data_IF_588414367285
#
_entry.id   IF_588414367285
#
_cell.length_a   1.000
_cell.length_b   1.000
_cell.length_c   1.000
_cell.angle_alpha   90.00
_cell.angle_beta   90.00
_cell.angle_gamma   90.00
#
_symmetry.space_group_name_H-M   'P 1'
#
loop_
_entity.id
_entity.type
_entity.pdbx_description
1 polymer ?
#
# COMPACT_ATOMS: atom_id res chain seq x y z
N UNK A 1 -12.00 26.43 34.31
CA UNK A 1 -13.21 27.50 34.33
C UNK A 1 -13.46 27.32 33.13
N UNK A 2 -15.16 27.59 32.52
CA UNK A 2 -15.74 26.85 33.22
C UNK A 2 -16.56 25.68 33.12
N UNK A 3 -17.71 24.97 33.71
CA UNK A 3 -18.08 25.05 35.09
C UNK A 3 -19.77 25.01 34.76
N UNK A 4 -20.24 24.24 35.91
CA UNK A 4 -22.33 24.30 36.41
C UNK A 4 -22.96 23.22 36.38
N UNK A 5 -23.53 22.78 37.22
CA UNK A 5 -24.17 21.96 37.92
C UNK A 5 -25.54 22.91 38.62
N UNK A 6 -26.79 22.28 39.33
CA UNK A 6 -27.37 20.40 38.78
C UNK A 6 -28.59 20.56 38.65
N UNK A 7 -29.26 19.47 39.16
CA UNK A 7 -30.48 19.42 39.61
C UNK A 7 -31.50 17.86 39.50
N UNK A 8 -31.83 17.26 40.15
CA UNK A 8 -33.13 16.29 40.54
C UNK A 8 -33.63 15.69 39.48
N UNK A 9 -34.53 14.63 39.95
CA UNK A 9 -34.61 14.22 41.23
C UNK A 9 -35.77 13.24 41.14
N UNK A 10 -35.79 12.29 42.70
CA UNK A 10 -37.20 11.68 43.29
C UNK A 10 -37.40 10.44 42.21
N UNK A 11 -38.40 9.18 42.64
CA UNK A 11 -38.64 9.20 43.99
C UNK A 11 -38.76 7.82 44.96
N UNK A 12 -38.28 7.58 45.74
CA UNK A 12 -38.07 5.85 46.85
C UNK A 12 -39.55 6.35 47.40
N UNK A 13 -40.37 5.60 47.72
CA UNK A 13 -41.89 4.87 47.85
C UNK A 13 -41.44 3.68 49.06
N UNK A 14 -41.50 4.19 50.23
CA UNK A 14 -42.20 3.23 51.54
C UNK A 14 -43.30 3.06 51.30
N UNK A 15 -43.43 1.80 51.85
CA UNK A 15 -44.52 1.33 52.58
C UNK A 15 -44.25 0.49 53.53
N UNK A 16 -45.05 0.68 54.83
CA UNK A 16 -45.08 0.37 56.25
C UNK A 16 -46.48 0.02 56.20
N UNK A 17 -46.70 -1.30 56.59
CA UNK A 17 -47.50 -1.86 57.13
C UNK A 17 -47.32 -2.52 58.56
N UNK A 18 -47.16 -2.13 59.68
CA UNK A 18 -48.13 -2.15 61.01
C UNK A 18 -49.25 -3.26 60.70
N UNK A 19 -48.13 -3.97 61.87
CA UNK A 19 -49.11 -5.27 62.70
C UNK A 19 -49.82 -4.37 63.78
N UNK A 20 -51.13 -4.47 63.59
CA UNK A 20 -52.08 -3.63 64.91
C UNK A 20 -52.67 -4.88 65.66
N UNK A 21 -51.94 -4.91 66.76
CA UNK A 21 -52.28 -5.63 67.83
C UNK A 21 -54.00 -5.44 68.48
N UNK A 22 -55.02 -5.88 67.48
CA UNK A 22 -56.18 -6.06 68.23
C UNK A 22 -57.10 -6.92 68.71
N UNK A 23 -56.99 -6.37 70.33
CA UNK A 23 -57.35 -7.27 71.46
C UNK A 23 -59.20 -6.87 71.04
N UNK A 24 -59.99 -7.45 71.30
CA UNK A 24 -60.95 -7.10 71.81
C UNK A 24 -62.06 -8.52 72.98
N UNK A 25 -61.88 -8.90 73.86
CA UNK A 25 -63.17 -9.50 74.63
C UNK A 25 -64.43 -9.52 74.15
N UNK A 26 -65.79 -10.06 74.35
CA UNK A 26 -65.66 -10.86 75.01
C UNK A 26 -66.72 -12.28 74.54
N UNK A 27 -67.04 -12.96 74.92
CA UNK A 27 -68.19 -13.41 75.82
C UNK A 27 -67.82 -14.78 76.36
N UNK A 28 -68.69 -15.05 78.00
CA UNK A 28 -68.27 -16.04 78.61
C UNK A 28 -69.13 -16.92 77.80
N UNK A 29 -69.64 -18.34 77.77
CA UNK A 29 -70.43 -19.37 77.81
C UNK A 29 -69.84 -20.49 78.15
N UNK A 30 -70.31 -20.83 79.64
CA UNK A 30 -70.32 -22.21 80.33
C UNK A 30 -70.79 -23.54 79.80
N UNK A 31 -70.59 -24.95 80.21
CA UNK A 31 -71.05 -25.92 79.83
C UNK A 31 -70.41 -26.03 78.06
N UNK A 32 -69.36 -27.76 78.09
CA UNK A 32 -69.59 -28.61 78.95
C UNK A 32 -68.30 -29.19 78.60
N UNK A 33 -68.08 -30.22 79.60
CA UNK A 33 -66.89 -31.00 80.25
C UNK A 33 -66.71 -32.00 79.25
N UNK A 34 -66.47 -31.96 78.08
CA UNK A 34 -65.86 -33.10 76.54
C UNK A 34 -64.43 -33.32 77.38
N UNK A 35 -63.65 -34.03 78.17
CA UNK A 35 -62.60 -34.88 78.33
C UNK A 35 -62.56 -35.66 76.74
N UNK A 36 -61.42 -34.77 76.02
CA UNK A 36 -61.61 -36.03 74.45
C UNK A 36 -61.16 -36.88 74.95
N UNK A 37 -61.23 -38.40 74.45
CA UNK A 37 -60.91 -39.25 74.26
C UNK A 37 -59.37 -39.67 73.80
N UNK A 38 -58.46 -40.39 74.78
CA UNK A 38 -57.02 -40.58 74.53
C UNK A 38 -57.14 -41.13 72.84
N UNK A 39 -57.97 -41.92 72.27
CA UNK A 39 -57.93 -41.94 71.09
C UNK A 39 -57.88 -40.95 69.81
N UNK A 40 -59.16 -40.06 70.17
CA UNK A 40 -59.17 -38.56 69.34
C UNK A 40 -58.04 -37.79 69.58
N UNK A 41 -57.10 -37.89 70.99
CA UNK A 41 -56.05 -36.59 70.93
C UNK A 41 -54.93 -37.59 70.17
N UNK A 42 -55.36 -38.88 70.08
CA UNK A 42 -53.90 -39.54 69.33
C UNK A 42 -54.42 -39.42 67.31
N UNK A 43 -56.39 -39.19 67.16
CA UNK A 43 -55.91 -39.05 65.66
C UNK A 43 -55.76 -37.72 65.01
N UNK A 44 -55.76 -36.49 66.01
CA UNK A 44 -55.51 -35.39 65.96
C UNK A 44 -53.74 -35.07 65.64
N UNK A 45 -52.94 -36.19 66.45
CA UNK A 45 -51.77 -36.04 66.33
C UNK A 45 -51.21 -36.73 65.20
N UNK A 46 -52.05 -38.05 64.72
CA UNK A 46 -51.69 -38.09 63.13
C UNK A 46 -51.73 -37.30 62.21
N UNK A 47 -53.04 -36.60 62.44
CA UNK A 47 -53.56 -35.52 61.25
C UNK A 47 -52.76 -35.05 61.41
N UNK A 48 -51.86 -33.87 62.42
CA UNK A 48 -50.95 -33.14 62.59
C UNK A 48 -49.71 -33.63 62.14
N UNK A 49 -49.17 -35.08 61.94
CA UNK A 49 -48.09 -35.61 61.91
C UNK A 49 -48.04 -35.70 60.20
N UNK A 50 -48.92 -36.00 59.23
CA UNK A 50 -49.56 -36.34 58.25
C UNK A 50 -49.54 -34.89 57.74
N UNK A 51 -49.68 -33.96 58.18
CA UNK A 51 -49.65 -32.36 57.83
C UNK A 51 -48.47 -31.98 57.54
N UNK A 52 -47.93 -31.97 58.85
CA UNK A 52 -46.27 -31.56 58.98
C UNK A 52 -44.86 -32.79 57.57
N UNK A 53 -45.86 -33.74 57.43
CA UNK A 53 -45.37 -34.69 56.48
C UNK A 53 -45.69 -34.05 54.74
N UNK A 54 -46.49 -33.64 54.62
CA UNK A 54 -47.10 -32.75 53.02
C UNK A 54 -46.90 -31.89 53.52
N UNK A 55 -46.78 -30.39 54.37
CA UNK A 55 -46.01 -29.75 54.56
C UNK A 55 -44.50 -29.40 53.70
N UNK A 56 -43.97 -30.43 54.58
CA UNK A 56 -42.36 -31.13 54.28
C UNK A 56 -42.33 -31.68 52.76
N UNK A 57 -43.23 -32.03 52.35
CA UNK A 57 -42.83 -32.74 50.49
C UNK A 57 -43.18 -31.80 49.47
N UNK A 58 -44.21 -30.75 49.83
CA UNK A 58 -45.02 -29.68 49.20
C UNK A 58 -43.17 -28.67 49.14
N UNK A 59 -43.03 -28.41 50.24
CA UNK A 59 -41.72 -27.97 50.38
C UNK A 59 -40.60 -28.41 49.59
N UNK A 60 -39.77 -29.58 49.18
CA UNK A 60 -39.04 -30.08 48.94
C UNK A 60 -39.49 -30.45 47.41
N UNK A 61 -40.51 -30.64 46.83
CA UNK A 61 -41.11 -30.42 45.43
C UNK A 61 -41.04 -28.61 45.37
N UNK A 62 -41.16 -27.85 45.81
CA UNK A 62 -40.92 -26.36 45.93
C UNK A 62 -39.04 -25.90 45.80
N UNK A 63 -38.47 -26.68 46.30
CA UNK A 63 -36.96 -26.37 46.42
C UNK A 63 -36.13 -27.16 44.84
N UNK A 64 -36.94 -27.80 44.40
CA UNK A 64 -36.24 -28.91 43.53
C UNK A 64 -37.08 -27.96 42.27
N UNK A 65 -37.98 -27.74 41.86
CA UNK A 65 -38.82 -27.24 41.20
C UNK A 65 -37.92 -26.12 40.46
N UNK A 66 -37.71 -25.23 41.96
CA UNK A 66 -37.01 -23.88 41.78
C UNK A 66 -35.52 -24.16 41.71
N UNK A 67 -34.31 -24.83 41.56
CA UNK A 67 -33.30 -25.74 41.36
C UNK A 67 -33.31 -25.71 39.84
N UNK A 68 -34.46 -26.80 39.42
CA UNK A 68 -34.31 -26.75 37.93
C UNK A 68 -34.32 -25.79 37.07
N UNK A 69 -35.41 -24.61 37.29
CA UNK A 69 -35.14 -23.69 36.85
C UNK A 69 -34.34 -22.55 37.08
N UNK A 70 -33.52 -22.57 38.36
CA UNK A 70 -32.10 -21.79 38.23
C UNK A 70 -31.01 -22.68 37.61
N UNK A 71 -31.17 -23.44 37.41
CA UNK A 71 -30.35 -24.26 36.59
C UNK A 71 -30.24 -24.33 34.95
N UNK A 72 -31.54 -24.32 34.58
CA UNK A 72 -31.94 -24.12 33.06
C UNK A 72 -31.57 -22.52 32.69
N UNK A 73 -31.71 -21.21 33.79
CA UNK A 73 -31.62 -20.47 33.39
C UNK A 73 -30.14 -20.06 33.50
N UNK A 74 -29.25 -20.49 34.57
CA UNK A 74 -27.64 -20.46 34.62
C UNK A 74 -27.02 -21.20 33.16
N UNK A 75 -27.32 -22.54 33.30
CA UNK A 75 -26.76 -23.26 31.86
C UNK A 75 -27.00 -22.02 30.71
N UNK A 76 -28.32 -21.71 30.48
CA UNK A 76 -28.67 -20.78 29.13
C UNK A 76 -27.91 -19.54 29.29
N UNK A 77 -27.96 -18.85 30.22
CA UNK A 77 -26.58 -17.97 30.47
C UNK A 77 -25.28 -17.91 30.29
N UNK A 78 -24.48 -19.26 30.82
CA UNK A 78 -23.30 -19.74 30.01
C UNK A 78 -23.22 -19.70 28.77
N UNK A 79 -24.30 -20.45 28.48
CA UNK A 79 -23.99 -20.85 26.67
C UNK A 79 -24.13 -19.71 25.62
N UNK A 80 -25.25 -18.75 26.15
CA UNK A 80 -25.08 -17.29 25.25
C UNK A 80 -23.87 -16.53 25.54
N UNK A 81 -23.74 -16.46 26.96
CA UNK A 81 -21.93 -15.98 26.90
C UNK A 81 -21.12 -16.72 26.19
N UNK A 82 -20.73 -17.44 25.99
CA UNK A 82 -19.66 -18.51 25.55
C UNK A 82 -20.02 -18.29 24.09
N UNK A 83 -21.20 -18.42 22.91
CA UNK A 83 -21.86 -18.07 22.03
C UNK A 83 -21.72 -17.09 21.34
N UNK A 84 -21.45 -15.65 22.56
CA UNK A 84 -21.03 -14.31 22.15
C UNK A 84 -19.80 -14.42 21.61
N UNK A 85 -19.30 -14.92 22.29
CA UNK A 85 -17.69 -14.98 22.46
C UNK A 85 -16.95 -15.48 21.10
N UNK A 86 -17.62 -16.55 21.09
CA UNK A 86 -17.36 -17.47 19.82
C UNK A 86 -17.93 -16.36 18.45
N UNK A 87 -18.95 -16.21 18.56
CA UNK A 87 -19.55 -14.97 17.42
C UNK A 87 -18.34 -14.03 16.93
N UNK A 88 -17.94 -13.48 17.91
CA UNK A 88 -17.35 -12.22 18.28
C UNK A 88 -15.87 -12.55 17.48
N UNK A 89 -15.69 -13.76 18.09
CA UNK A 89 -13.86 -13.97 17.81
C UNK A 89 -14.26 -14.61 15.81
N UNK A 90 -15.31 -15.15 15.46
CA UNK A 90 -15.15 -15.79 13.79
C UNK A 90 -15.44 -14.48 13.36
N UNK A 91 -16.28 -13.55 13.33
CA UNK A 91 -16.35 -11.70 12.76
C UNK A 91 -14.75 -11.42 12.45
N UNK A 92 -13.86 -11.34 13.63
CA UNK A 92 -12.98 -10.84 13.59
C UNK A 92 -11.73 -11.93 12.67
N UNK A 93 -12.27 -13.00 12.41
CA UNK A 93 -11.13 -13.37 11.70
C UNK A 93 -11.69 -13.35 10.13
N UNK A 94 -13.22 -13.64 9.88
CA UNK A 94 -13.51 -13.40 8.54
C UNK A 94 -13.18 -12.10 8.10
N UNK A 95 -13.60 -10.96 8.79
CA UNK A 95 -13.26 -9.69 8.21
C UNK A 95 -11.79 -9.49 8.30
N UNK A 96 -11.13 -9.99 8.82
CA UNK A 96 -9.24 -10.06 8.33
C UNK A 96 -8.94 -10.58 7.14
N UNK A 97 -9.57 -12.15 7.12
CA UNK A 97 -9.76 -12.91 5.77
C UNK A 97 -9.87 -11.93 4.87
N UNK A 98 -11.15 -11.24 4.62
CA UNK A 98 -11.32 -10.52 3.49
C UNK A 98 -10.82 -9.58 3.27
N UNK A 99 -10.15 -8.69 4.32
CA UNK A 99 -9.20 -7.96 3.84
C UNK A 99 -8.01 -8.11 3.37
N UNK A 100 -7.13 -9.26 3.80
CA UNK A 100 -6.45 -9.72 3.20
C UNK A 100 -6.53 -10.79 1.84
N UNK A 101 -7.84 -11.07 1.59
CA UNK A 101 -7.99 -10.75 0.00
C UNK A 101 -7.81 -9.86 -0.68
N UNK A 102 -8.22 -9.00 -0.25
CA UNK A 102 -7.93 -7.44 -0.89
C UNK A 102 -6.98 -7.38 -1.00
N UNK A 103 -6.00 -7.21 0.15
CA UNK A 103 -4.65 -6.85 -0.46
C UNK A 103 -4.06 -7.59 -1.44
N UNK A 104 -4.14 -9.07 -1.12
CA UNK A 104 -3.39 -10.17 -2.04
C UNK A 104 -3.87 -9.97 -3.39
N UNK A 105 -5.35 -9.70 -3.81
CA UNK A 105 -5.61 -9.16 -4.94
C UNK A 105 -5.06 -8.34 -5.40
N UNK A 106 -5.16 -6.69 -4.67
CA UNK A 106 -4.16 -5.47 -5.20
C UNK A 106 -3.05 -6.16 -5.38
N UNK A 107 -2.03 -6.51 -4.95
CA UNK A 107 -0.86 -6.86 -4.96
C UNK A 107 -0.58 -7.73 -6.25
N UNK A 108 -1.44 -8.69 -6.34
CA UNK A 108 -1.36 -9.66 -7.88
C UNK A 108 -1.21 -8.72 -9.29
N UNK A 109 -2.48 -8.29 -8.87
CA UNK A 109 -2.73 -6.98 -10.26
C UNK A 109 -1.66 -5.98 -10.26
N UNK A 110 -0.95 -5.57 -9.33
CA UNK A 110 0.03 -4.46 -9.10
C UNK A 110 1.18 -5.20 -9.88
N UNK A 111 1.13 -6.05 -9.69
CA UNK A 111 2.46 -7.24 -10.04
C UNK A 111 2.46 -7.65 -11.41
N UNK A 112 0.92 -7.79 -11.79
CA UNK A 112 0.84 -7.79 -13.28
C UNK A 112 1.16 -6.67 -14.32
N UNK A 113 0.49 -5.68 -13.43
CA UNK A 113 0.68 -4.21 -14.34
C UNK A 113 2.36 -3.92 -14.47
N UNK A 114 2.90 -4.46 -13.36
CA UNK A 114 4.55 -4.16 -13.71
C UNK A 114 5.21 -4.94 -14.56
N UNK A 115 4.69 -6.01 -14.44
CA UNK A 115 5.30 -7.06 -15.56
C UNK A 115 5.24 -6.72 -17.19
N UNK A 116 4.02 -5.83 -17.26
CA UNK A 116 3.51 -4.96 -18.71
C UNK A 116 4.20 -4.11 -18.57
N UNK A 117 4.51 -3.73 -17.82
CA UNK A 117 5.33 -2.09 -17.76
C UNK A 117 7.51 -2.68 -18.12
N UNK A 118 7.45 -3.32 -17.50
CA UNK A 118 8.82 -4.14 -17.48
C UNK A 118 9.01 -4.36 -19.33
N UNK A 119 8.25 -5.21 -19.82
CA UNK A 119 8.07 -6.24 -20.95
C UNK A 119 7.74 -5.05 -21.78
N UNK A 120 7.68 -3.95 -21.77
CA UNK A 120 7.54 -2.53 -22.99
C UNK A 120 8.93 -1.84 -22.62
N UNK A 121 9.35 -1.79 -21.88
CA UNK A 121 10.71 -1.13 -21.29
C UNK A 121 11.61 -1.90 -21.93
N UNK A 122 11.58 -3.30 -21.73
CA UNK A 122 12.64 -4.23 -22.27
C UNK A 122 12.45 -4.13 -24.05
N UNK A 123 11.58 -4.24 -24.43
CA UNK A 123 11.06 -4.08 -25.79
C UNK A 123 12.29 -2.58 -26.54
N UNK A 124 11.40 -1.23 -25.79
CA UNK A 124 12.53 -0.01 -25.98
C UNK A 124 13.65 -0.10 -26.11
N UNK A 125 13.97 -0.85 -24.98
CA UNK A 125 15.84 -1.01 -24.84
C UNK A 125 16.09 -1.67 -26.27
N UNK A 126 15.38 -2.71 -26.28
CA UNK A 126 16.15 -3.73 -27.59
C UNK A 126 15.97 -3.17 -28.75
N UNK A 127 14.96 -2.27 -29.36
CA UNK A 127 14.80 -1.34 -30.17
C UNK A 127 16.49 -0.15 -30.16
N UNK A 128 16.36 0.64 -29.17
CA UNK A 128 17.47 0.76 -28.96
C UNK A 128 18.91 0.58 -28.97
N UNK A 129 18.70 -0.60 -28.62
CA UNK A 129 20.04 -1.31 -29.10
C UNK A 129 20.43 -2.16 -30.51
N UNK A 130 19.08 -2.06 -31.26
CA UNK A 130 19.28 -2.29 -32.85
C UNK A 130 19.63 -1.20 -33.30
N UNK A 131 18.98 -0.07 -32.80
CA UNK A 131 19.40 1.34 -33.55
C UNK A 131 21.13 1.55 -33.32
N UNK A 132 21.47 1.18 -31.99
CA UNK A 132 23.33 0.97 -31.71
C UNK A 132 24.16 0.44 -32.55
N UNK A 133 23.35 -0.78 -33.18
CA UNK A 133 24.10 -1.72 -34.24
C UNK A 133 23.57 -1.20 -36.06
N UNK A 134 22.81 -0.89 -36.40
CA UNK A 134 22.66 0.13 -37.40
C UNK A 134 23.60 1.27 -37.50
N UNK A 135 23.66 2.08 -36.50
CA UNK A 135 24.59 2.93 -36.27
C UNK A 135 26.38 2.73 -36.83
N UNK A 136 26.42 1.35 -35.98
CA UNK A 136 28.20 0.89 -36.38
C UNK A 136 27.96 0.64 -37.82
N UNK A 137 26.79 -0.34 -38.17
CA UNK A 137 26.95 -0.58 -39.61
C UNK A 137 27.28 0.56 -40.39
N UNK A 138 26.81 2.25 -40.31
CA UNK A 138 26.98 2.87 -40.87
C UNK A 138 28.74 3.57 -40.58
N UNK A 139 29.23 3.44 -39.79
CA UNK A 139 30.47 3.31 -39.34
C UNK A 139 31.78 2.27 -39.89
N UNK A 140 31.29 1.78 -40.30
CA UNK A 140 31.91 0.60 -41.59
C UNK A 140 32.27 1.29 -42.95
N UNK A 141 31.34 2.47 -43.33
CA UNK A 141 31.53 3.10 -44.22
C UNK A 141 32.26 4.01 -44.29
N UNK A 142 33.96 4.09 -44.35
CA UNK A 142 34.88 5.34 -44.46
C UNK A 142 34.66 6.68 -45.21
N UNK A 143 33.57 6.86 -46.21
CA UNK A 143 33.24 7.82 -46.98
C UNK A 143 32.22 8.42 -46.13
N UNK A 144 31.00 7.78 -46.22
CA UNK A 144 30.03 8.22 -45.58
C UNK A 144 30.50 9.05 -44.04
N UNK A 145 31.43 7.84 -43.28
CA UNK A 145 31.93 8.23 -41.97
C UNK A 145 32.32 9.40 -42.01
N UNK A 146 33.56 9.60 -42.79
CA UNK A 146 34.15 10.81 -42.73
C UNK A 146 33.53 12.25 -43.08
N UNK A 147 32.59 12.46 -44.24
CA UNK A 147 31.58 12.93 -44.15
C UNK A 147 30.77 13.72 -42.87
N UNK A 148 30.50 12.60 -41.74
CA UNK A 148 29.68 12.48 -40.28
C UNK A 148 30.91 13.24 -39.73
N UNK A 149 31.95 12.87 -39.71
CA UNK A 149 32.58 13.17 -38.76
C UNK A 149 33.25 14.60 -39.00
N UNK A 150 33.28 15.28 -40.21
CA UNK A 150 33.48 16.72 -40.46
C UNK A 150 32.66 17.42 -39.77
N UNK A 151 31.49 17.10 -39.88
CA UNK A 151 30.44 17.88 -39.04
C UNK A 151 29.98 17.68 -37.88
N UNK A 152 30.16 16.81 -37.23
CA UNK A 152 30.29 16.71 -35.29
C UNK A 152 31.27 16.87 -34.78
N UNK A 153 32.84 17.47 -35.73
CA UNK A 153 33.60 18.09 -35.17
C UNK A 153 33.26 19.62 -35.23
N UNK A 154 32.86 19.85 -36.47
CA UNK A 154 32.55 21.39 -36.48
C UNK A 154 31.30 21.90 -35.27
N UNK A 155 30.80 20.77 -35.39
CA UNK A 155 29.26 21.46 -34.39
C UNK A 155 30.21 21.34 -32.85
N UNK A 156 30.78 20.45 -32.62
CA UNK A 156 31.47 20.16 -31.23
C UNK A 156 32.41 21.86 -31.01
N UNK A 157 33.12 22.10 -31.98
CA UNK A 157 34.14 23.56 -31.90
C UNK A 157 32.92 24.49 -31.81
N UNK A 158 31.51 24.57 -32.74
CA UNK A 158 30.95 25.60 -32.53
C UNK A 158 29.93 25.61 -31.11
N UNK A 159 29.67 24.51 -30.78
CA UNK A 159 29.10 24.47 -29.12
C UNK A 159 29.75 24.97 -28.29
N UNK A 160 31.11 24.73 -28.14
CA UNK A 160 32.21 25.30 -27.00
C UNK A 160 32.23 26.76 -27.44
N UNK A 161 32.55 27.14 -28.12
CA UNK A 161 33.40 28.48 -28.42
C UNK A 161 34.99 29.17 -27.56
N UNK A 162 35.80 28.22 -27.45
CA UNK A 162 36.80 28.45 -26.79
C UNK A 162 37.91 28.75 -27.96
N UNK A 163 39.18 29.18 -27.53
CA UNK A 163 40.02 29.98 -27.98
C UNK A 163 41.22 28.55 -28.67
N UNK A 164 40.65 27.40 -27.43
CA UNK A 164 41.80 26.21 -27.62
C UNK A 164 40.97 25.22 -27.31
N UNK A 165 40.89 24.30 -27.99
CA UNK A 165 40.13 22.67 -27.99
C UNK A 165 41.08 21.51 -28.17
N UNK A 166 40.52 21.03 -27.68
CA UNK A 166 41.39 19.22 -27.60
C UNK A 166 40.27 18.35 -27.81
N UNK A 167 40.52 17.66 -28.84
CA UNK A 167 39.70 16.67 -29.77
C UNK A 167 40.06 15.24 -29.04
N UNK A 168 39.24 14.68 -28.64
CA UNK A 168 39.04 13.22 -28.10
C UNK A 168 38.67 12.25 -29.05
N UNK A 169 38.97 10.92 -29.97
CA UNK A 169 38.40 10.15 -31.06
C UNK A 169 38.72 8.61 -30.31
N UNK A 170 38.41 7.68 -30.95
CA UNK A 170 38.78 6.24 -30.68
C UNK A 170 40.28 5.72 -31.51
N UNK A 171 41.05 4.90 -31.01
CA UNK A 171 42.03 4.93 -31.76
C UNK A 171 42.13 4.90 -33.20
N UNK A 172 41.13 4.11 -33.83
CA UNK A 172 40.93 3.52 -35.10
C UNK A 172 40.70 5.00 -36.27
N UNK A 173 40.48 6.18 -35.51
CA UNK A 173 39.63 7.18 -36.30
C UNK A 173 40.43 8.27 -36.16
N UNK A 174 41.89 7.92 -35.94
CA UNK A 174 42.70 9.15 -35.42
C UNK A 174 43.06 9.78 -36.43
N UNK A 175 43.34 9.15 -37.85
CA UNK A 175 43.29 10.15 -39.00
C UNK A 175 42.50 10.01 -40.05
N UNK A 176 41.21 10.15 -39.69
CA UNK A 176 39.97 10.44 -40.05
C UNK A 176 39.44 11.80 -39.47
N UNK A 177 39.66 11.51 -37.90
CA UNK A 177 39.61 12.96 -37.40
C UNK A 177 40.53 14.28 -37.57
N UNK A 178 41.80 13.67 -37.77
CA UNK A 178 42.61 14.93 -37.83
C UNK A 178 42.61 15.33 -39.81
N UNK A 179 41.61 14.66 -40.07
CA UNK A 179 41.73 14.87 -41.42
C UNK A 179 40.43 16.42 -41.25
N UNK A 180 39.35 15.54 -40.34
CA UNK A 180 38.05 16.36 -40.22
C UNK A 180 38.26 17.56 -39.63
N UNK A 181 39.72 17.93 -38.72
CA UNK A 181 39.79 19.06 -38.04
C UNK A 181 40.31 19.59 -38.68
N UNK A 182 40.93 19.89 -39.70
CA UNK A 182 41.90 20.33 -40.94
C UNK A 182 40.98 21.23 -41.22
N UNK A 183 39.55 20.28 -42.09
CA UNK A 183 38.88 20.86 -42.91
C UNK A 183 37.29 21.52 -41.89
N UNK A 184 37.27 21.65 -40.41
CA UNK A 184 36.57 22.02 -39.72
C UNK A 184 36.87 23.37 -39.31
N UNK A 185 38.17 23.57 -39.20
CA UNK A 185 39.08 25.18 -38.75
C UNK A 185 38.53 26.18 -39.77
N UNK A 186 38.67 26.13 -41.02
CA UNK A 186 37.98 26.85 -41.67
C UNK A 186 36.75 27.13 -42.19
N UNK A 187 35.69 26.53 -42.12
CA UNK A 187 34.15 26.82 -41.77
C UNK A 187 34.10 27.47 -40.63
N UNK A 188 34.61 26.65 -39.60
CA UNK A 188 34.34 27.62 -37.77
C UNK A 188 35.10 29.12 -38.00
N UNK A 189 36.69 29.10 -38.63
CA UNK A 189 36.45 30.70 -38.74
C UNK A 189 35.71 31.70 -39.80
N UNK A 190 34.81 30.82 -40.38
CA UNK A 190 33.89 31.67 -41.56
C UNK A 190 32.98 31.77 -40.63
N UNK A 191 32.27 30.44 -39.97
CA UNK A 191 30.86 30.97 -39.33
C UNK A 191 31.01 31.62 -37.86
N UNK A 192 31.70 31.62 -37.13
CA UNK A 192 32.40 31.81 -35.79
C UNK A 192 32.71 33.14 -35.55
N UNK A 193 33.57 33.79 -36.68
CA UNK A 193 34.68 34.90 -36.81
C UNK A 193 35.23 35.20 -35.85
N UNK A 194 35.86 33.90 -34.91
CA UNK A 194 36.76 33.69 -33.76
C UNK A 194 37.97 32.47 -34.50
N UNK A 195 39.24 32.58 -34.42
CA UNK A 195 40.19 31.49 -34.64
C UNK A 195 40.11 30.33 -33.42
N UNK A 196 40.31 29.42 -33.80
CA UNK A 196 40.15 28.36 -32.82
C UNK A 196 41.76 27.29 -32.69
N UNK A 197 42.59 27.34 -31.68
CA UNK A 197 43.80 26.29 -32.17
C UNK A 197 42.72 24.53 -31.43
N UNK A 198 43.07 23.86 -32.73
CA UNK A 198 42.68 22.85 -32.30
C UNK A 198 43.85 21.39 -31.99
N UNK A 199 43.53 20.73 -30.58
CA UNK A 199 44.50 19.37 -31.26
C UNK A 199 44.39 18.37 -30.90
N UNK A 200 44.33 17.54 -31.40
CA UNK A 200 44.09 15.33 -31.05
C UNK A 200 44.72 15.32 -30.24
N UNK A 201 44.00 14.25 -28.77
CA UNK A 201 44.65 14.10 -27.99
C UNK A 201 45.00 12.62 -28.35
N UNK A 202 45.87 13.02 -28.21
CA UNK A 202 47.42 11.09 -28.66
C UNK A 202 47.76 10.10 -27.21
N UNK A 203 47.02 10.93 -25.99
CA UNK A 203 47.26 10.12 -24.65
C UNK A 203 46.04 9.52 -24.28
N UNK A 204 44.44 10.17 -24.04
CA UNK A 204 43.66 9.97 -23.74
C UNK A 204 42.56 9.98 -24.83
N UNK A 205 42.30 8.56 -25.47
CA UNK A 205 41.27 8.41 -25.92
C UNK A 205 39.83 7.21 -25.92
N UNK A 206 38.87 7.48 -26.72
CA UNK A 206 38.00 7.08 -26.14
C UNK A 206 37.75 5.81 -26.14
N UNK A 207 36.97 5.15 -25.27
CA UNK A 207 36.73 3.18 -25.01
C UNK A 207 36.39 2.88 -26.70
N UNK A 208 37.21 1.86 -26.97
CA UNK A 208 37.47 0.87 -27.98
C UNK A 208 35.98 0.25 -28.61
N UNK A 209 35.29 0.18 -27.52
CA UNK A 209 33.96 -0.35 -27.67
C UNK A 209 32.88 0.37 -27.95
N UNK A 210 33.51 1.94 -28.20
CA UNK A 210 32.12 3.28 -28.66
C UNK A 210 32.28 3.29 -30.40
N UNK A 211 31.39 3.05 -30.84
CA UNK A 211 30.53 3.04 -32.08
C UNK A 211 30.74 3.95 -32.95
N UNK A 212 31.15 4.92 -32.39
CA UNK A 212 32.46 6.59 -32.89
C UNK A 212 31.88 7.56 -32.69
N UNK A 213 32.66 8.90 -33.14
CA UNK A 213 31.94 9.93 -33.29
C UNK A 213 33.46 11.09 -32.40
N UNK A 214 33.16 11.95 -31.28
CA UNK A 214 34.03 13.02 -31.17
C UNK A 214 33.94 13.21 -29.90
N UNK A 215 34.27 13.41 -28.89
CA UNK A 215 34.44 14.78 -27.69
C UNK A 215 35.40 15.57 -27.49
N UNK A 216 34.75 16.60 -27.27
CA UNK A 216 35.37 17.81 -27.63
C UNK A 216 35.87 18.55 -26.04
N UNK A 217 36.84 19.14 -25.71
CA UNK A 217 37.32 19.47 -24.40
C UNK A 217 37.84 21.15 -24.49
N UNK A 218 37.33 21.93 -24.03
CA UNK A 218 38.43 23.15 -23.97
C UNK A 218 39.77 22.66 -23.10
N UNK A 219 40.64 23.53 -23.48
CA UNK A 219 42.28 23.61 -23.49
C UNK A 219 42.72 23.42 -21.82
N UNK A 220 41.83 23.88 -20.85
CA UNK A 220 41.83 23.65 -19.22
C UNK A 220 41.13 22.35 -19.07
N UNK A 221 39.94 21.55 -19.86
CA UNK A 221 39.45 20.44 -19.79
C UNK A 221 38.20 20.25 -18.68
N UNK A 222 37.78 21.47 -18.37
CA UNK A 222 36.65 21.59 -17.64
C UNK A 222 35.20 21.37 -18.24
N UNK A 223 35.32 21.73 -19.60
CA UNK A 223 34.15 21.68 -20.16
C UNK A 223 34.42 20.69 -21.01
N UNK A 224 33.05 19.51 -21.25
CA UNK A 224 33.11 18.64 -22.71
C UNK A 224 32.12 18.78 -23.53
N UNK A 225 31.99 18.68 -24.22
CA UNK A 225 31.13 18.61 -25.83
C UNK A 225 30.98 17.48 -25.94
N UNK A 226 30.44 15.95 -25.81
CA UNK A 226 29.94 14.79 -26.11
C UNK A 226 29.46 14.59 -26.68
N UNK A 227 30.09 14.43 -28.44
CA UNK A 227 29.60 14.41 -30.01
C UNK A 227 29.60 13.12 -30.27
N UNK A 228 29.74 11.82 -29.60
CA UNK A 228 29.73 10.19 -29.27
C UNK A 228 28.43 9.98 -30.75
N UNK A 229 28.26 8.80 -31.47
CA UNK A 229 26.86 8.39 -32.05
C UNK A 229 26.03 7.90 -30.67
N UNK A 230 26.25 7.34 -29.63
CA UNK A 230 25.36 7.14 -28.86
C UNK A 230 24.99 8.15 -27.54
N UNK A 231 25.76 9.22 -27.48
CA UNK A 231 25.09 10.06 -26.85
C UNK A 231 24.28 10.90 -27.56
N UNK A 232 24.49 11.11 -28.84
CA UNK A 232 23.87 12.10 -29.59
C UNK A 232 22.02 10.54 -30.13
N UNK A 233 22.08 9.34 -29.97
CA UNK A 233 20.72 8.46 -30.08
C UNK A 233 20.66 8.74 -28.86
N UNK A 234 21.07 8.44 -27.77
CA UNK A 234 20.06 8.90 -26.30
C UNK A 234 19.39 10.17 -26.17
N UNK A 235 20.13 11.60 -26.25
CA UNK A 235 19.92 12.41 -26.45
C UNK A 235 18.56 12.45 -27.31
N UNK A 236 18.22 11.95 -28.47
CA UNK A 236 17.43 11.88 -29.27
C UNK A 236 16.19 11.23 -29.10
N UNK A 237 16.55 9.97 -28.57
CA UNK A 237 15.59 8.69 -27.82
C UNK A 237 14.73 9.26 -26.60
N UNK A 238 15.67 10.17 -25.55
CA UNK A 238 14.63 10.49 -24.56
C UNK A 238 14.14 11.53 -25.11
N UNK A 239 14.50 12.25 -26.28
CA UNK A 239 13.52 13.47 -27.29
C UNK A 239 11.97 12.80 -27.60
N UNK A 240 12.50 11.60 -28.48
CA UNK A 240 11.50 10.87 -29.20
C UNK A 240 10.68 10.04 -28.78
N UNK A 241 11.11 9.80 -27.18
CA UNK A 241 9.68 8.70 -26.54
C UNK A 241 8.50 8.75 -26.52
N UNK A 242 7.97 9.92 -26.69
CA UNK A 242 6.56 10.16 -26.57
C UNK A 242 5.71 9.90 -28.64
N UNK A 243 6.58 10.04 -29.55
CA UNK A 243 6.79 9.57 -30.33
C UNK A 243 6.88 8.39 -30.90
N UNK A 244 8.07 7.32 -30.58
CA UNK A 244 8.12 6.20 -30.22
C UNK A 244 7.16 5.54 -29.54
N UNK A 245 6.92 6.02 -28.25
CA UNK A 245 5.43 5.18 -27.53
C UNK A 245 4.49 4.54 -28.86
N UNK A 246 4.08 6.34 -29.17
CA UNK A 246 2.84 6.25 -29.91
C UNK A 246 2.83 5.80 -30.95
N UNK A 247 3.78 4.80 -31.79
CA UNK A 247 4.57 4.41 -33.06
C UNK A 247 4.47 2.70 -32.67
N UNK A 248 4.50 2.19 -31.47
CA UNK A 248 4.87 0.81 -30.82
C UNK A 248 3.52 0.46 -30.51
N UNK A 249 2.69 1.44 -29.30
CA UNK A 249 2.01 0.94 -28.49
C UNK A 249 0.60 2.13 -28.91
N UNK A 250 0.51 2.30 -29.91
CA UNK A 250 -0.77 3.23 -30.66
C UNK A 250 -0.88 4.60 -29.68
N UNK A 251 -2.07 5.46 -30.05
CA UNK A 251 -2.17 6.72 -29.53
C UNK A 251 -3.13 6.38 -28.18
N UNK A 252 -3.17 7.43 -26.87
CA UNK A 252 -3.52 6.95 -26.02
C UNK A 252 -5.26 7.58 -25.71
N UNK A 253 -6.06 6.60 -26.06
CA UNK A 253 -7.15 7.38 -27.01
C UNK A 253 -8.37 8.41 -25.79
N UNK A 254 -7.92 8.37 -24.71
CA UNK A 254 -8.25 9.52 -23.18
C UNK A 254 -7.60 10.89 -23.63
N UNK A 255 -6.71 10.76 -24.75
CA UNK A 255 -5.78 12.01 -24.66
C UNK A 255 -6.37 12.92 -25.71
N UNK A 256 -7.51 13.79 -25.61
CA UNK A 256 -8.24 14.77 -26.37
C UNK A 256 -7.40 15.69 -26.71
N UNK A 257 -6.14 16.56 -25.98
CA UNK A 257 -6.08 17.76 -25.98
C UNK A 257 -3.87 17.70 -26.35
N UNK A 258 -3.72 18.33 -27.50
CA UNK A 258 -1.81 18.67 -27.22
C UNK A 258 -1.93 19.93 -26.41
N UNK A 259 -1.71 19.60 -25.69
CA UNK A 259 -0.38 20.60 -24.73
C UNK A 259 0.69 19.70 -24.92
#
# INVERSE_FOLDING_TARGET
>A
MPGFIPGCGTKSWKATISGERGGKQTDEQTGTTMALSDVDVQKQIKHMMAFIEQEANEKAEEIDAKSEEEFNIEKGRLVQTQRLKIVGYYEKKEKQIEQQKKIQMSTVRNQARLKVLRARDDLISELLNDAKLRLSGIVADPAIYQGLLDKLVLQGLLRLLEPVAIVRCRPQDLLLVEAAVQKAIPEYMMVSQKCVEVQVDQEVHLATNTAGGVEVYSGNQRIKVSNTLESRLDLLAQQKMPDIRKALFGANANRKFFI
#
